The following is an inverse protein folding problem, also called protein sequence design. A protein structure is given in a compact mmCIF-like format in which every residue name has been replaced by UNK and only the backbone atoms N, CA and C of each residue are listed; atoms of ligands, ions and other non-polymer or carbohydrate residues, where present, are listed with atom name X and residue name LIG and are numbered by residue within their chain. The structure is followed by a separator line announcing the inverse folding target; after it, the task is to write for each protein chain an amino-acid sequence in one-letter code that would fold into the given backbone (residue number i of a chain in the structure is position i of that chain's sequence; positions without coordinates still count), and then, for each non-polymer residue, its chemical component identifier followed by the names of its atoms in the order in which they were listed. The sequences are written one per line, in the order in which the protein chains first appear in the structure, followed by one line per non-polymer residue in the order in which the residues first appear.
data_IF_330562669774
#
_entry.id   IF_330562669774
#
_cell.length_a   1.000
_cell.length_b   1.000
_cell.length_c   1.000
_cell.angle_alpha   90.00
_cell.angle_beta   90.00
_cell.angle_gamma   90.00
#
_symmetry.space_group_name_H-M   'P 1'
#
loop_
_entity.id
_entity.type
_entity.pdbx_description
1 polymer ?
#
# COMPACT_ATOMS: atom_id res chain seq x y z
N UNK A 1 14.52 17.20 2.72
CA UNK A 1 14.51 15.59 3.03
C UNK A 1 13.14 15.36 3.46
N UNK A 2 12.74 15.41 2.47
CA UNK A 2 10.75 14.91 2.89
C UNK A 2 10.32 14.38 3.49
N UNK A 3 10.87 13.10 3.58
CA UNK A 3 10.36 11.41 4.37
C UNK A 3 11.75 10.79 5.11
N UNK A 4 11.31 12.09 6.51
CA UNK A 4 11.76 11.88 8.16
C UNK A 4 10.54 11.18 8.82
N UNK A 5 10.53 10.37 9.20
CA UNK A 5 9.67 10.05 10.74
C UNK A 5 10.13 9.04 11.78
N UNK A 6 8.96 8.16 12.70
CA UNK A 6 9.68 7.37 13.21
C UNK A 6 8.97 6.22 12.70
N UNK A 7 9.69 4.73 13.03
CA UNK A 7 9.08 3.64 12.92
C UNK A 7 8.05 3.34 14.12
N UNK A 8 6.93 2.39 14.04
CA UNK A 8 6.17 2.77 14.69
C UNK A 8 6.29 1.48 16.00
N UNK A 9 6.92 0.95 15.16
CA UNK A 9 7.51 -0.48 16.14
C UNK A 9 8.80 -0.24 16.96
N UNK A 10 9.95 0.61 16.30
CA UNK A 10 10.87 0.32 17.03
C UNK A 10 11.30 2.03 17.68
N UNK A 11 10.92 2.70 17.46
CA UNK A 11 10.77 4.20 17.44
C UNK A 11 11.43 5.04 17.17
N UNK A 12 12.70 4.36 15.90
CA UNK A 12 14.37 5.10 15.46
C UNK A 12 13.31 5.24 14.13
N UNK A 13 14.40 6.27 13.90
CA UNK A 13 14.34 7.29 13.01
C UNK A 13 13.93 6.49 11.51
N UNK A 14 13.07 6.81 11.23
CA UNK A 14 12.46 6.20 9.75
C UNK A 14 13.61 6.84 8.25
N UNK A 15 13.70 7.10 7.40
CA UNK A 15 14.16 7.58 6.58
C UNK A 15 13.80 7.64 4.70
N UNK A 16 12.92 8.13 4.04
CA UNK A 16 13.57 7.83 2.64
C UNK A 16 12.25 6.58 2.46
N UNK A 17 12.57 5.30 1.57
CA UNK A 17 11.77 4.62 1.16
C UNK A 17 10.71 3.67 1.96
N UNK A 18 11.54 3.45 3.30
CA UNK A 18 11.15 2.70 4.37
C UNK A 18 10.24 3.20 5.52
N UNK A 19 10.24 4.82 5.08
CA UNK A 19 9.24 5.40 5.85
C UNK A 19 7.97 5.16 5.01
N UNK A 20 7.79 5.28 3.71
CA UNK A 20 7.13 5.20 2.63
C UNK A 20 6.32 4.24 2.77
N UNK A 21 6.98 2.68 2.85
CA UNK A 21 7.00 1.64 2.72
C UNK A 21 5.81 1.22 4.45
N UNK A 22 6.09 1.69 5.30
CA UNK A 22 5.62 2.34 6.55
C UNK A 22 3.84 3.15 6.87
N UNK A 23 4.20 3.97 5.75
CA UNK A 23 3.17 4.89 5.59
C UNK A 23 1.98 4.31 4.48
N UNK A 24 2.58 3.46 3.86
CA UNK A 24 1.48 2.19 3.03
C UNK A 24 0.88 1.00 3.28
N UNK A 25 1.49 1.14 4.39
CA UNK A 25 1.33 -0.16 5.04
C UNK A 25 -0.37 0.60 6.18
N UNK A 26 -0.18 1.46 6.72
CA UNK A 26 -0.47 2.42 7.65
C UNK A 26 -2.08 2.65 6.70
N UNK A 27 -1.96 3.14 5.74
CA UNK A 27 -3.14 3.25 4.96
C UNK A 27 -3.51 1.93 4.83
N UNK A 28 -3.16 0.97 4.47
CA UNK A 28 -3.92 -0.37 4.07
C UNK A 28 -4.31 -0.84 5.39
N UNK A 29 -3.91 -0.71 6.61
CA UNK A 29 -4.45 -1.29 7.34
C UNK A 29 -5.75 -0.66 8.40
N UNK A 30 -6.24 1.02 7.89
CA UNK A 30 -6.84 1.51 8.34
C UNK A 30 -8.27 1.61 7.66
N UNK A 31 -8.87 1.22 8.07
CA UNK A 31 -10.74 1.13 7.45
C UNK A 31 -10.90 2.93 7.25
N UNK A 32 -11.48 3.49 6.36
CA UNK A 32 -12.26 4.59 6.20
C UNK A 32 -13.01 4.50 7.65
N UNK A 33 -13.33 5.80 8.02
CA UNK A 33 -13.73 6.25 9.12
C UNK A 33 -13.08 5.76 11.21
N UNK A 34 -12.34 5.11 10.81
CA UNK A 34 -11.11 4.26 11.85
C UNK A 34 -10.85 5.72 12.98
N UNK A 35 -10.07 6.63 11.86
CA UNK A 35 -9.73 7.91 13.28
C UNK A 35 -10.39 9.28 12.81
N UNK A 36 -10.76 9.41 14.46
CA UNK A 36 -11.39 10.51 14.82
C UNK A 36 -10.99 11.79 14.50
N UNK A 37 -11.48 12.97 13.88
CA UNK A 37 -11.10 14.04 13.23
C UNK A 37 -10.31 13.97 11.59
N UNK A 38 -10.26 13.44 11.47
CA UNK A 38 -9.92 12.07 9.87
C UNK A 38 -10.56 10.89 9.12
N UNK A 39 -11.84 11.42 9.61
CA UNK A 39 -12.83 10.03 8.90
C UNK A 39 -12.69 9.66 7.59
N UNK A 40 -12.07 10.46 6.38
CA UNK A 40 -11.83 10.33 5.04
C UNK A 40 -10.50 9.25 4.87
N UNK A 41 -9.61 9.39 5.84
CA UNK A 41 -8.29 9.04 6.09
C UNK A 41 -8.66 7.29 6.24
N UNK A 42 -8.17 6.61 4.78
CA UNK A 42 -7.85 5.26 5.05
C UNK A 42 -8.09 4.47 3.65
N UNK A 43 -8.18 3.42 3.43
CA UNK A 43 -8.82 2.39 2.66
C UNK A 43 -10.06 1.40 2.67
N UNK A 44 -10.19 1.05 1.74
CA UNK A 44 -11.76 0.15 1.67
C UNK A 44 -10.70 -1.54 1.64
N UNK A 45 -9.55 -1.17 2.05
CA UNK A 45 -9.05 -2.53 2.01
C UNK A 45 -9.58 -3.23 3.11
N UNK A 46 -9.78 -2.99 4.41
CA UNK A 46 -10.39 -3.61 5.64
C UNK A 46 -11.59 -4.22 5.51
N UNK A 47 -12.28 -3.83 4.39
CA UNK A 47 -14.00 -4.09 4.21
C UNK A 47 -14.00 -5.26 3.42
N UNK A 48 -13.13 -5.38 2.42
CA UNK A 48 -12.75 -6.46 1.45
C UNK A 48 -11.71 -7.88 2.33
N UNK A 49 -11.42 -7.85 2.98
CA UNK A 49 -10.72 -9.05 3.78
C UNK A 49 -12.13 -9.96 4.04
N UNK A 50 -11.81 -11.05 4.45
CA UNK A 50 -12.78 -11.87 4.69
C UNK A 50 -13.74 -12.19 3.80
N UNK A 51 -13.82 -11.61 2.52
CA UNK A 51 -15.11 -12.39 1.57
C UNK A 51 -14.13 -13.41 1.09
N UNK A 52 -15.25 -13.50 -0.01
CA UNK A 52 -14.93 -15.17 -0.80
C UNK A 52 -14.12 -15.23 -1.84
N UNK A 53 -13.16 -15.98 -2.27
CA UNK A 53 -12.10 -15.51 -3.22
C UNK A 53 -12.19 -15.57 -4.27
N UNK A 54 -12.78 -14.60 -5.14
CA UNK A 54 -13.45 -14.65 -6.68
C UNK A 54 -12.55 -13.49 -7.02
N UNK A 55 -12.42 -13.77 -8.94
CA UNK A 55 -12.07 -12.50 -9.22
C UNK A 55 -12.56 -11.39 -9.42
N UNK A 56 -13.59 -11.50 -9.22
CA UNK A 56 -13.82 -9.50 -8.70
C UNK A 56 -13.51 -9.20 -7.64
N UNK A 57 -13.46 -10.18 -6.65
CA UNK A 57 -13.14 -9.89 -5.28
C UNK A 57 -11.56 -8.99 -5.51
N UNK A 58 -10.53 -10.03 -5.97
CA UNK A 58 -9.40 -9.38 -6.29
C UNK A 58 -9.16 -8.22 -6.83
N UNK A 59 -10.04 -8.35 -8.08
CA UNK A 59 -9.87 -6.50 -8.62
C UNK A 59 -10.10 -5.45 -8.01
N UNK A 60 -11.44 -5.56 -7.05
CA UNK A 60 -11.82 -4.73 -5.96
C UNK A 60 -10.79 -4.58 -4.86
N UNK A 61 -9.76 -5.41 -4.77
CA UNK A 61 -8.56 -5.13 -3.56
C UNK A 61 -7.85 -4.80 -4.58
N UNK A 62 -7.62 -5.10 -5.68
CA UNK A 62 -6.37 -4.33 -6.23
C UNK A 62 -6.81 -2.26 -6.49
N UNK A 63 -8.05 -2.12 -6.78
CA UNK A 63 -8.72 -0.75 -7.02
C UNK A 63 -8.37 -0.30 -5.77
N UNK A 64 -8.98 -1.36 -4.56
CA UNK A 64 -9.09 -0.07 -3.56
C UNK A 64 -7.60 0.08 -2.91
N UNK A 65 -6.44 -0.56 -3.09
CA UNK A 65 -5.14 -0.35 -2.87
C UNK A 65 -4.91 0.69 -3.95
N UNK A 66 -4.79 0.80 -5.28
CA UNK A 66 -4.38 1.73 -6.13
C UNK A 66 -4.81 2.98 -5.68
N UNK A 67 -6.19 3.22 -5.72
CA UNK A 67 -6.96 4.29 -4.69
C UNK A 67 -6.55 5.10 -3.64
N UNK A 68 -6.41 4.21 -3.19
CA UNK A 68 -5.64 4.58 -1.87
C UNK A 68 -4.23 5.13 -1.87
N UNK A 69 -3.02 4.39 -2.11
CA UNK A 69 -2.19 5.20 -2.52
C UNK A 69 -2.17 6.22 -3.23
N UNK A 70 -2.98 6.91 -4.49
CA UNK A 70 -2.90 7.67 -4.85
C UNK A 70 -3.23 8.53 -4.38
N UNK A 71 -4.66 8.51 -3.38
CA UNK A 71 -5.23 9.71 -2.34
C UNK A 71 -4.28 10.06 -1.20
N UNK A 72 -3.41 9.20 -0.75
CA UNK A 72 -2.24 9.66 0.45
C UNK A 72 -1.53 9.50 0.22
N UNK A 73 -0.48 8.75 -1.15
CA UNK A 73 0.76 8.44 -0.69
C UNK A 73 1.32 8.98 -1.96
N UNK A 74 1.56 10.55 -1.62
CA UNK A 74 1.92 11.37 -3.47
C UNK A 74 3.41 10.74 -3.98
N UNK A 75 4.07 10.35 -2.64
CA UNK A 75 5.81 9.58 -3.23
C UNK A 75 5.78 8.76 -3.86
N UNK A 76 4.83 7.72 -4.11
CA UNK A 76 4.67 6.40 -4.58
C UNK A 76 3.79 6.08 -5.96
N UNK A 77 3.72 6.40 -6.78
CA UNK A 77 2.64 6.08 -7.82
C UNK A 77 2.52 4.58 -8.44
N UNK A 78 1.51 3.96 -8.42
CA UNK A 78 1.35 3.04 -9.28
C UNK A 78 1.39 2.51 -10.67
N UNK A 79 2.31 1.51 -10.92
CA UNK A 79 2.42 1.59 -12.31
C UNK A 79 1.54 0.03 -12.86
N UNK A 80 1.59 -0.86 -12.13
CA UNK A 80 1.05 -2.14 -12.27
C UNK A 80 0.86 -2.79 -10.91
N UNK A 81 0.41 -4.29 -11.34
CA UNK A 81 0.32 -5.08 -10.18
C UNK A 81 0.70 -6.24 -10.54
N UNK A 82 1.07 -7.05 -9.95
CA UNK A 82 1.71 -8.55 -10.49
C UNK A 82 1.30 -9.59 -9.32
N UNK A 83 0.45 -10.82 -9.62
CA UNK A 83 -0.19 -11.62 -8.79
C UNK A 83 1.28 -12.98 -8.77
N UNK A 84 2.10 -13.04 -8.41
CA UNK A 84 3.03 -13.91 -8.40
C UNK A 84 2.97 -15.59 -8.03
N UNK A 85 2.91 -16.31 -8.98
CA UNK A 85 1.80 -17.58 -8.74
C UNK A 85 2.55 -18.50 -7.62
N UNK A 86 3.78 -18.09 -7.40
CA UNK A 86 5.13 -18.42 -6.05
C UNK A 86 4.23 -18.11 -4.76
N UNK A 87 3.49 -17.31 -5.05
CA UNK A 87 2.71 -16.69 -3.65
C UNK A 87 1.27 -17.12 -3.46
N UNK A 88 0.91 -17.74 -4.58
CA UNK A 88 -0.78 -17.99 -4.80
C UNK A 88 -0.93 -19.22 -5.23
N UNK A 89 -0.52 -19.71 -4.56
CA UNK A 89 -0.16 -21.82 -4.59
C UNK A 89 -1.69 -22.16 -4.14
N UNK A 90 -2.01 -23.51 -4.72
CA UNK A 90 -3.40 -23.96 -4.24
C UNK A 90 -3.39 -24.21 -2.81
N UNK A 91 -2.34 -24.18 -1.76
CA UNK A 91 -2.38 -24.27 -0.44
C UNK A 91 -2.48 -22.84 -0.10
N UNK A 92 -1.86 -21.73 -0.46
CA UNK A 92 -1.64 -20.77 -0.03
C UNK A 92 -3.36 -19.80 0.04
N UNK A 93 -3.71 -20.42 -1.01
CA UNK A 93 -5.64 -19.97 -1.18
C UNK A 93 -6.44 -20.66 -0.16
N UNK A 94 -5.98 -22.38 -0.14
CA UNK A 94 -6.75 -22.85 0.98
C UNK A 94 -6.93 -22.49 2.01
N UNK A 95 -5.79 -21.53 2.19
CA UNK A 95 -5.33 -20.76 3.79
C UNK A 95 -5.93 -18.95 3.61
N UNK A 96 -6.52 -18.55 3.04
CA UNK A 96 -6.78 -17.63 2.34
C UNK A 96 -6.23 -16.57 2.41
N UNK A 97 -4.92 -16.87 2.04
CA UNK A 97 -3.44 -15.91 1.55
C UNK A 97 -3.80 -15.43 0.21
N UNK A 98 -3.30 -13.83 0.40
CA UNK A 98 -2.55 -13.62 -1.27
C UNK A 98 -1.70 -12.95 -1.55
N UNK A 99 -0.95 -13.41 -2.26
CA UNK A 99 0.65 -12.78 -2.39
C UNK A 99 0.23 -11.54 -3.21
N UNK A 100 0.75 -9.66 -3.65
CA UNK A 100 0.60 -9.39 -4.74
C UNK A 100 1.84 -8.60 -4.64
N UNK A 101 2.27 -8.48 -5.38
CA UNK A 101 3.72 -7.54 -5.60
C UNK A 101 2.54 -5.86 -6.59
N UNK A 102 3.20 -4.80 -5.82
CA UNK A 102 3.07 -3.60 -6.59
C UNK A 102 3.90 -2.95 -6.92
N UNK A 103 4.33 -2.79 -8.28
CA UNK A 103 5.27 -1.89 -9.33
C UNK A 103 5.14 -0.46 -9.01
N UNK A 104 5.74 -0.01 -8.44
CA UNK A 104 5.71 1.76 -8.95
C UNK A 104 6.64 2.47 -9.08
N UNK A 105 6.39 3.80 -9.10
CA UNK A 105 7.38 5.01 -9.47
C UNK A 105 7.29 5.75 -8.02
N UNK A 106 9.08 5.61 -7.42
CA UNK A 106 9.50 6.28 -6.01
C UNK A 106 9.74 7.99 -6.28
N UNK A 107 8.87 8.76 -5.89
CA UNK A 107 9.41 9.72 -5.81
C UNK A 107 9.12 10.66 -4.37
N UNK A 108 11.00 10.88 -3.76
CA UNK A 108 10.96 11.48 -2.49
C UNK A 108 10.61 12.70 -2.02
N UNK A 109 10.63 13.24 -3.37
CA UNK A 109 10.08 14.76 -3.01
C UNK A 109 8.76 15.01 -3.22
N UNK A 110 7.72 14.11 -3.83
CA UNK A 110 6.31 14.76 -3.99
C UNK A 110 5.59 15.52 -3.29
N UNK A 111 5.80 15.27 -1.67
CA UNK A 111 5.46 16.53 -0.75
C UNK A 111 5.83 17.40 -0.64
N UNK A 112 6.79 18.17 -1.57
CA UNK A 112 6.95 19.16 -2.00
C UNK A 112 6.73 19.86 -3.16
N UNK A 113 6.33 19.08 -3.71
CA UNK A 113 5.61 19.30 -5.56
C UNK A 113 6.88 18.91 -6.55
N UNK A 114 7.37 18.25 -6.02
CA UNK A 114 8.57 17.98 -7.05
C UNK A 114 8.20 16.40 -7.73
N UNK A 115 7.80 16.07 -8.44
CA UNK A 115 7.22 14.88 -9.36
C UNK A 115 8.63 14.05 -9.98
N UNK A 116 10.03 14.51 -9.57
CA UNK A 116 10.78 13.52 -10.31
C UNK A 116 10.79 12.38 -9.33
N UNK A 117 11.31 11.07 -10.51
CA UNK A 117 11.10 10.08 -10.36
C UNK A 117 12.77 9.57 -10.31
N UNK A 118 13.08 8.87 -9.02
CA UNK A 118 14.18 8.60 -8.21
C UNK A 118 14.69 6.83 -9.02
N UNK A 119 13.47 6.32 -8.32
CA UNK A 119 14.06 4.79 -8.71
C UNK A 119 12.79 4.22 -8.92
N UNK A 120 12.31 3.27 -9.59
CA UNK A 120 11.48 2.45 -9.83
C UNK A 120 11.63 1.47 -8.72
N UNK A 121 10.26 1.38 -8.11
CA UNK A 121 10.32 0.21 -6.69
C UNK A 121 9.11 -0.75 -6.65
N UNK A 122 9.42 -2.12 -6.04
CA UNK A 122 8.83 -3.14 -5.96
C UNK A 122 8.51 -2.98 -4.71
N UNK A 123 6.59 -3.11 -4.44
CA UNK A 123 6.11 -3.91 -2.86
C UNK A 123 5.89 -4.83 -2.93
N UNK A 124 5.90 -5.84 -2.27
CA UNK A 124 5.35 -7.39 -1.74
C UNK A 124 4.17 -6.90 -0.62
N UNK A 125 3.04 -7.53 -0.65
CA UNK A 125 1.92 -7.22 -0.09
C UNK A 125 1.54 -8.91 0.27
#
# INVERSE_FOLDING_TARGET
MSSLGIDRHTGQTLTGWAHVVQSMQVIFSTGVGARVMRRTFGSAVPALLGQNFVPATVLRFMSAVAIAIDLWEPRFRVRSFSLPSDANDAESAGQGRLGMQIHGDYMPNALEGDFTVVVPKTVDL
#
